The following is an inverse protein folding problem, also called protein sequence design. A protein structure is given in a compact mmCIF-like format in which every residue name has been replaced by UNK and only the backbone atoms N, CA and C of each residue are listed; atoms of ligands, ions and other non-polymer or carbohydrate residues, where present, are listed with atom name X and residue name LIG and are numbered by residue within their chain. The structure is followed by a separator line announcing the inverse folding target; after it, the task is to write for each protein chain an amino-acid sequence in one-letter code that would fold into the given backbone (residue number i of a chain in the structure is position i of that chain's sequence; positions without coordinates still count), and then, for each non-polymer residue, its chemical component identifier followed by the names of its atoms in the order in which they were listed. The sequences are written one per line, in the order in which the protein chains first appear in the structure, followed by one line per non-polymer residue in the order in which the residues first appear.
data_IF_883557266393
#
_entry.id   IF_883557266393
#
_cell.length_a   1.000
_cell.length_b   1.000
_cell.length_c   1.000
_cell.angle_alpha   90.00
_cell.angle_beta   90.00
_cell.angle_gamma   90.00
#
_symmetry.space_group_name_H-M   'P 1'
#
loop_
_entity.id
_entity.type
_entity.pdbx_description
1 polymer ?
#
# COMPACT_ATOMS: atom_id res chain seq x y z
N UNK A 1 4.52 -36.19 -4.18
CA UNK A 1 3.79 -35.94 -5.50
C UNK A 1 5.17 -34.97 -5.67
N UNK A 2 6.10 -35.20 -6.84
CA UNK A 2 6.69 -34.11 -7.23
C UNK A 2 6.35 -33.61 -8.44
N UNK A 3 6.14 -31.87 -7.62
CA UNK A 3 5.96 -31.13 -8.71
C UNK A 3 7.16 -31.01 -9.60
N UNK A 4 6.83 -31.31 -11.19
CA UNK A 4 8.11 -31.26 -11.74
C UNK A 4 7.41 -29.70 -12.52
N UNK A 5 7.81 -28.31 -11.75
CA UNK A 5 8.48 -27.32 -12.43
C UNK A 5 9.20 -27.20 -13.60
N UNK A 6 8.88 -26.85 -14.75
CA UNK A 6 9.44 -26.99 -16.35
C UNK A 6 9.79 -24.81 -15.74
N UNK A 7 11.01 -24.98 -16.09
CA UNK A 7 11.72 -23.83 -15.96
C UNK A 7 11.20 -22.66 -17.77
N UNK A 8 10.56 -21.89 -17.84
CA UNK A 8 10.02 -21.03 -18.80
C UNK A 8 10.97 -19.81 -18.59
N UNK A 9 11.10 -19.14 -19.90
CA UNK A 9 11.96 -18.05 -20.19
C UNK A 9 10.89 -17.08 -19.69
N UNK A 10 11.21 -15.52 -19.57
CA UNK A 10 10.60 -14.36 -19.64
C UNK A 10 9.53 -14.04 -20.68
N UNK A 11 10.19 -14.05 -21.92
CA UNK A 11 9.61 -13.72 -23.18
C UNK A 11 8.28 -15.07 -23.30
N UNK A 12 8.27 -16.51 -22.99
CA UNK A 12 7.47 -17.63 -23.13
C UNK A 12 6.05 -16.71 -21.78
N UNK A 13 6.51 -17.12 -20.99
CA UNK A 13 5.75 -16.14 -19.79
C UNK A 13 4.94 -15.10 -19.99
N UNK A 14 5.39 -13.78 -20.98
CA UNK A 14 5.10 -12.88 -21.42
C UNK A 14 3.70 -12.98 -22.80
N UNK A 15 4.40 -13.77 -23.63
CA UNK A 15 3.93 -14.19 -24.29
C UNK A 15 2.57 -15.16 -24.11
N UNK A 16 2.44 -15.92 -23.29
CA UNK A 16 0.90 -17.09 -22.67
C UNK A 16 0.33 -16.00 -21.93
N UNK A 17 1.13 -15.14 -21.56
CA UNK A 17 0.41 -14.00 -20.46
C UNK A 17 -0.68 -12.62 -21.88
N UNK A 18 -0.11 -12.50 -22.61
CA UNK A 18 -0.93 -12.01 -23.63
C UNK A 18 -1.89 -12.62 -24.36
N UNK A 19 -1.64 -13.91 -24.55
CA UNK A 19 -2.66 -14.97 -25.23
C UNK A 19 -3.85 -15.19 -24.21
N UNK A 20 -3.86 -15.47 -22.73
CA UNK A 20 -4.69 -15.69 -21.95
C UNK A 20 -5.01 -14.45 -20.94
N UNK A 21 -4.78 -13.53 -20.97
CA UNK A 21 -5.29 -12.52 -19.93
C UNK A 21 -6.66 -11.44 -20.32
N UNK A 22 -7.37 -12.03 -19.23
CA UNK A 22 -8.67 -11.30 -19.42
C UNK A 22 -8.87 -9.81 -19.37
N UNK A 23 -9.31 -9.21 -19.78
CA UNK A 23 -9.53 -7.79 -20.25
C UNK A 23 -10.93 -7.48 -19.12
N UNK A 24 -10.45 -7.19 -18.37
CA UNK A 24 -11.26 -6.69 -17.18
C UNK A 24 -11.54 -4.82 -17.05
N UNK A 25 -12.61 -4.61 -16.86
CA UNK A 25 -12.72 -3.15 -17.09
C UNK A 25 -12.92 -2.60 -15.60
N UNK A 26 -11.54 -1.87 -15.36
CA UNK A 26 -11.20 -0.74 -14.35
C UNK A 26 -11.98 0.07 -14.37
N UNK A 27 -12.17 0.72 -12.97
CA UNK A 27 -12.26 2.33 -12.68
C UNK A 27 -11.02 2.79 -11.90
N UNK A 28 -10.89 4.15 -12.25
CA UNK A 28 -9.91 4.66 -11.12
C UNK A 28 -10.47 4.96 -9.46
N UNK A 29 -9.84 4.68 -8.83
CA UNK A 29 -10.18 5.35 -7.41
C UNK A 29 -9.46 6.88 -7.31
N UNK A 30 -10.30 7.49 -6.94
CA UNK A 30 -10.61 8.94 -6.44
C UNK A 30 -10.00 9.52 -4.97
N UNK A 31 -9.12 10.36 -5.10
CA UNK A 31 -8.32 10.80 -3.75
C UNK A 31 -9.06 12.29 -3.75
N UNK A 32 -9.51 12.42 -2.53
CA UNK A 32 -9.65 14.37 -1.80
C UNK A 32 -9.23 14.42 -0.33
N UNK A 33 -8.53 15.67 -0.17
CA UNK A 33 -8.65 16.07 0.86
C UNK A 33 -7.08 15.42 1.19
N UNK A 34 -6.03 15.55 0.18
CA UNK A 34 -4.34 15.17 0.47
C UNK A 34 -3.58 16.30 0.24
N UNK A 35 -4.26 17.79 0.14
CA UNK A 35 -3.47 18.69 0.02
C UNK A 35 -2.38 19.14 -1.11
N UNK A 36 -3.21 17.90 -2.16
CA UNK A 36 -2.46 18.83 -3.45
C UNK A 36 -1.20 17.72 -3.67
N UNK A 37 -1.00 16.54 -2.67
CA UNK A 37 -0.36 15.42 -3.12
C UNK A 37 -0.44 14.20 -3.94
N UNK A 38 0.04 13.44 -4.28
CA UNK A 38 -0.40 12.32 -5.09
C UNK A 38 -0.82 11.23 -4.09
N UNK A 39 -1.21 10.19 -4.12
CA UNK A 39 -1.99 8.99 -3.30
C UNK A 39 -1.53 7.91 -4.40
N UNK A 40 -0.25 6.68 -4.16
CA UNK A 40 -0.35 5.43 -4.81
C UNK A 40 0.48 4.29 -4.13
N UNK A 41 0.43 3.58 -4.87
CA UNK A 41 1.15 2.12 -3.92
C UNK A 41 -0.15 1.89 -2.53
N UNK A 42 -1.26 2.15 -3.46
CA UNK A 42 -2.23 1.81 -2.06
C UNK A 42 -2.50 0.01 -1.83
N UNK A 43 -2.88 -0.17 -0.68
CA UNK A 43 -3.57 -1.32 -0.18
C UNK A 43 -4.77 -2.03 -0.44
N UNK A 44 -5.29 -3.33 -1.15
CA UNK A 44 -6.86 -3.49 -0.73
C UNK A 44 -7.57 -2.97 0.11
N UNK A 45 -8.33 -2.39 0.26
CA UNK A 45 -9.88 -2.42 0.92
C UNK A 45 -9.84 -3.82 2.16
N UNK A 46 -9.92 -2.87 3.32
CA UNK A 46 -9.97 -3.72 4.91
C UNK A 46 -10.83 -3.09 5.74
N UNK A 47 -11.17 -4.31 6.40
CA UNK A 47 -12.29 -3.84 7.69
C UNK A 47 -12.13 -3.35 8.88
N UNK A 48 -12.22 -2.25 9.20
CA UNK A 48 -11.98 -1.60 10.38
C UNK A 48 -13.46 -1.03 10.97
N UNK A 49 -13.72 -1.74 12.12
CA UNK A 49 -15.28 -0.73 12.64
C UNK A 49 -16.44 -0.86 12.01
N UNK A 50 -16.47 -1.76 10.96
CA UNK A 50 -16.95 -2.37 9.63
C UNK A 50 -17.11 -0.99 8.31
N UNK A 51 -16.37 -0.64 8.51
CA UNK A 51 -15.97 0.27 7.16
C UNK A 51 -15.00 0.09 6.47
N UNK A 52 -15.14 -0.06 5.24
CA UNK A 52 -13.93 0.07 4.17
C UNK A 52 -12.72 1.24 4.35
N UNK A 53 -11.65 0.28 4.72
CA UNK A 53 -10.04 1.59 4.81
C UNK A 53 -9.33 0.88 3.57
N UNK A 54 -8.54 2.02 3.10
CA UNK A 54 -7.73 1.70 2.24
C UNK A 54 -6.45 2.40 2.89
N UNK A 55 -5.35 1.60 3.03
CA UNK A 55 -3.69 2.37 3.74
C UNK A 55 -3.03 2.51 2.49
N UNK A 56 -2.36 3.78 2.01
CA UNK A 56 -2.11 4.43 0.75
C UNK A 56 -0.89 5.35 1.56
N UNK A 57 -0.32 5.38 0.33
CA UNK A 57 1.19 6.38 0.06
C UNK A 57 1.04 7.40 -0.45
N UNK A 58 1.10 8.50 0.10
CA UNK A 58 1.26 9.75 0.19
C UNK A 58 2.06 11.12 0.17
N UNK A 59 2.79 11.71 -0.47
CA UNK A 59 4.34 12.20 -0.86
C UNK A 59 3.98 13.31 -2.03
N UNK A 60 4.72 14.48 -2.15
CA UNK A 60 4.99 15.55 -2.73
C UNK A 60 5.63 14.97 -4.05
N UNK A 61 5.05 15.15 -5.17
CA UNK A 61 5.93 15.04 -6.56
C UNK A 61 7.39 14.82 -6.61
N UNK A 62 7.83 15.70 -6.01
CA UNK A 62 9.84 16.10 -5.73
C UNK A 62 10.12 15.50 -4.65
N UNK A 63 9.32 14.65 -3.92
CA UNK A 63 9.92 14.25 -2.86
C UNK A 63 9.95 12.32 -2.72
N UNK A 64 11.23 11.73 -2.10
CA UNK A 64 10.89 10.39 -1.74
C UNK A 64 9.93 10.08 -0.53
N UNK A 65 10.30 11.34 0.17
CA UNK A 65 9.81 11.03 1.71
C UNK A 65 8.07 11.40 2.21
N UNK A 66 7.66 10.25 1.89
CA UNK A 66 5.98 10.01 2.13
C UNK A 66 5.66 9.57 3.16
N UNK A 67 4.16 9.89 3.63
CA UNK A 67 3.02 9.31 4.71
C UNK A 67 2.27 8.51 4.08
N UNK A 68 2.25 7.66 5.00
CA UNK A 68 0.81 6.45 5.01
C UNK A 68 -0.33 6.76 5.83
N UNK A 69 -1.36 7.54 4.97
CA UNK A 69 -2.45 7.58 5.33
C UNK A 69 -3.36 6.87 5.44
N UNK A 70 -4.33 7.21 6.17
CA UNK A 70 -5.82 5.97 6.12
C UNK A 70 -7.11 6.72 5.69
N UNK A 71 -7.78 5.87 4.49
CA UNK A 71 -8.57 6.30 4.06
C UNK A 71 -9.89 5.74 3.88
N UNK A 72 -10.96 6.17 4.37
CA UNK A 72 -12.03 5.31 3.86
C UNK A 72 -13.41 6.40 2.95
N UNK A 73 -14.34 5.76 2.15
CA UNK A 73 -14.74 6.12 0.71
C UNK A 73 -16.78 6.73 1.73
N UNK A 74 -16.70 7.98 0.48
CA UNK A 74 -16.96 8.43 0.93
C UNK A 74 -18.52 8.92 0.40
N UNK A 75 -18.43 8.03 -0.43
CA UNK A 75 -19.24 7.48 -1.92
C UNK A 75 -18.81 7.92 -3.05
N UNK A 76 -18.04 9.13 -3.51
CA UNK A 76 -17.77 8.72 -4.55
C UNK A 76 -16.03 8.83 -4.58
N UNK A 77 -15.38 9.42 -3.50
CA UNK A 77 -14.34 9.63 -3.23
C UNK A 77 -13.60 8.89 -2.01
N UNK A 78 -12.33 8.55 -2.16
CA UNK A 78 -11.67 8.22 -0.70
C UNK A 78 -11.29 9.53 -0.06
N UNK A 79 -11.13 9.66 1.15
CA UNK A 79 -11.09 10.84 1.91
C UNK A 79 -10.39 10.20 3.13
N UNK A 80 -9.46 11.10 3.88
CA UNK A 80 -8.58 10.93 5.03
C UNK A 80 -9.60 10.54 5.97
N UNK A 81 -9.43 9.60 6.91
CA UNK A 81 -10.22 8.94 8.00
C UNK A 81 -9.82 9.73 8.87
N UNK A 82 -10.65 10.67 9.90
CA UNK A 82 -10.37 10.96 10.92
C UNK A 82 -10.05 10.21 12.02
N UNK A 83 -9.00 10.78 12.93
CA UNK A 83 -9.20 10.25 14.45
C UNK A 83 -8.30 8.88 14.29
N UNK A 84 -7.15 8.48 12.88
CA UNK A 84 -6.12 7.91 12.82
C UNK A 84 -5.10 8.40 12.31
N UNK A 85 -3.83 7.86 12.55
CA UNK A 85 -2.58 8.21 12.58
C UNK A 85 -1.81 8.31 11.16
N UNK A 86 -1.02 8.95 11.00
CA UNK A 86 -0.22 9.42 9.48
C UNK A 86 0.65 9.27 10.29
N UNK A 87 1.88 7.94 9.75
CA UNK A 87 2.80 7.51 9.50
C UNK A 87 4.06 7.69 8.58
N UNK A 88 5.05 8.34 8.95
CA UNK A 88 5.96 8.07 7.94
C UNK A 88 7.29 6.81 7.51
N UNK A 89 6.05 6.37 6.18
CA UNK A 89 6.50 5.44 6.07
C UNK A 89 5.69 5.06 3.85
N UNK A 90 6.59 4.52 3.34
CA UNK A 90 6.15 4.20 2.32
C UNK A 90 5.64 2.75 2.17
N UNK A 91 5.09 2.67 0.87
CA UNK A 91 4.40 1.20 0.84
C UNK A 91 3.87 0.47 1.50
N UNK A 92 2.83 0.71 2.00
CA UNK A 92 2.00 0.24 2.85
C UNK A 92 1.83 -1.03 2.35
N UNK A 93 1.50 -2.23 3.47
CA UNK A 93 1.08 -3.20 3.22
C UNK A 93 -0.02 -3.68 4.69
N UNK A 94 -0.73 -4.52 3.95
CA UNK A 94 -2.22 -4.87 5.13
C UNK A 94 -1.97 -6.46 4.91
N UNK A 95 -2.14 -6.97 5.34
CA UNK A 95 -2.44 -8.36 5.82
C UNK A 95 -3.47 -9.31 6.77
N UNK A 96 -3.61 -10.24 7.08
CA UNK A 96 -4.66 -10.97 8.15
C UNK A 96 -3.48 -12.13 8.81
N UNK A 97 -3.02 -12.62 9.90
CA UNK A 97 -2.72 -13.36 9.95
C UNK A 97 -3.15 -13.80 11.38
N UNK A 98 -3.67 -14.97 11.52
CA UNK A 98 -4.32 -15.54 12.83
C UNK A 98 -5.76 -14.78 13.05
N UNK A 99 -6.45 -14.43 12.43
CA UNK A 99 -7.67 -13.09 12.97
C UNK A 99 -7.21 -11.56 13.13
N UNK A 100 -5.43 -11.74 13.26
CA UNK A 100 -5.03 -10.12 13.45
C UNK A 100 -5.17 -9.97 11.92
N UNK A 101 -5.27 -8.27 11.97
CA UNK A 101 -4.77 -7.31 10.52
C UNK A 101 -3.22 -6.86 11.52
N UNK A 102 -2.73 -7.18 10.07
CA UNK A 102 -1.40 -6.41 10.34
C UNK A 102 -1.04 -5.58 9.07
N UNK A 103 -0.44 -4.50 9.89
CA UNK A 103 -0.18 -3.02 8.66
C UNK A 103 1.37 -3.38 9.13
N UNK A 104 1.62 -2.83 8.32
CA UNK A 104 3.23 -1.93 8.03
C UNK A 104 3.48 -1.25 6.66
N UNK A 105 4.76 -1.13 6.46
CA UNK A 105 5.59 -0.28 5.28
C UNK A 105 6.71 -0.45 5.87
N UNK A 106 7.62 0.89 4.71
CA UNK A 106 8.61 1.07 4.74
C UNK A 106 9.06 2.22 5.15
N UNK A 107 10.30 1.31 6.60
CA UNK A 107 10.66 3.20 6.66
C UNK A 107 11.69 3.49 6.16
N UNK A 108 11.85 5.32 5.90
CA UNK A 108 12.87 5.56 4.79
C UNK A 108 13.52 6.45 6.07
N UNK A 109 14.95 6.29 5.95
CA UNK A 109 15.50 7.48 6.41
C UNK A 109 16.85 7.40 6.35
N UNK A 110 17.66 8.70 6.02
CA UNK A 110 18.93 9.37 5.83
C UNK A 110 19.77 8.35 6.61
N UNK A 111 21.06 7.70 5.74
CA UNK A 111 21.69 6.98 6.56
C UNK A 111 23.03 8.53 7.41
N UNK A 112 23.43 8.41 8.29
CA UNK A 112 24.13 9.63 8.79
C UNK A 112 25.56 8.94 8.69
N UNK A 113 25.94 7.94 7.96
CA UNK A 113 27.19 7.75 7.75
C UNK A 113 27.47 7.97 6.47
N UNK A 114 26.50 7.77 5.45
CA UNK A 114 25.86 7.50 4.27
C UNK A 114 24.71 8.63 3.73
N UNK A 115 25.13 9.95 3.44
CA UNK A 115 23.36 10.67 2.98
C UNK A 115 23.03 10.23 2.10
N UNK A 116 23.56 9.87 1.26
CA UNK A 116 23.08 9.14 -0.11
C UNK A 116 22.46 7.71 -0.11
N UNK A 117 22.55 7.16 0.95
CA UNK A 117 21.90 6.09 1.25
C UNK A 117 20.54 5.76 2.24
N UNK A 118 19.23 5.32 1.42
CA UNK A 118 17.88 5.59 2.36
C UNK A 118 18.21 3.81 2.78
N UNK A 119 17.60 3.60 4.47
CA UNK A 119 17.65 2.61 4.88
C UNK A 119 16.09 1.95 5.41
N UNK A 120 15.83 0.90 5.37
CA UNK A 120 14.39 0.20 5.27
C UNK A 120 14.33 -0.52 6.42
N UNK A 121 12.95 -0.34 6.94
CA UNK A 121 12.29 -1.25 8.09
C UNK A 121 10.69 -1.14 8.10
N UNK A 122 9.91 -1.99 9.12
CA UNK A 122 8.87 -2.03 9.74
C UNK A 122 7.85 -2.55 9.83
N UNK A 123 7.51 -2.55 11.11
CA UNK A 123 5.58 -2.97 10.95
C UNK A 123 4.97 -2.80 12.49
N UNK A 124 3.63 -2.37 12.23
CA UNK A 124 2.74 -2.75 13.62
C UNK A 124 1.19 -3.03 13.22
N UNK A 125 0.38 -4.02 13.92
CA UNK A 125 -0.36 -4.39 13.82
C UNK A 125 -1.89 -3.21 13.93
N UNK A 126 -2.98 -2.82 13.16
CA UNK A 126 -3.74 -1.69 12.60
C UNK A 126 -4.24 -1.91 14.21
N UNK A 127 -4.97 -2.91 15.05
CA UNK A 127 -5.22 -2.02 16.75
C UNK A 127 -4.40 -1.00 17.11
N UNK A 128 -2.97 -1.47 17.14
CA UNK A 128 -2.45 -0.66 17.36
C UNK A 128 -1.92 0.95 16.87
N UNK A 129 -2.33 0.70 15.44
CA UNK A 129 -1.97 2.08 14.79
C UNK A 129 -3.00 3.15 14.77
N UNK A 130 -4.46 2.35 15.14
CA UNK A 130 -5.80 3.43 15.59
C UNK A 130 -5.84 3.54 16.95
N UNK A 131 -5.27 3.07 18.00
CA UNK A 131 -5.13 3.22 19.55
C UNK A 131 -4.24 4.43 19.79
N UNK A 132 -3.34 5.07 19.09
CA UNK A 132 -2.49 6.17 19.41
C UNK A 132 -2.77 7.40 19.10
#
# INVERSE_FOLDING_TARGET
MEVNIKAQSCIELLENFEKTQLMAKGEKIKFANVEGRDVYNITAPFDVDGKKVIAARVEKRDSEFSQVMFFVNDGETWIPMKGTPVFDLQDPFVTKINDEIIFGGVDVFQNENAPHQLLWRTFSTVEKAFMI
#
